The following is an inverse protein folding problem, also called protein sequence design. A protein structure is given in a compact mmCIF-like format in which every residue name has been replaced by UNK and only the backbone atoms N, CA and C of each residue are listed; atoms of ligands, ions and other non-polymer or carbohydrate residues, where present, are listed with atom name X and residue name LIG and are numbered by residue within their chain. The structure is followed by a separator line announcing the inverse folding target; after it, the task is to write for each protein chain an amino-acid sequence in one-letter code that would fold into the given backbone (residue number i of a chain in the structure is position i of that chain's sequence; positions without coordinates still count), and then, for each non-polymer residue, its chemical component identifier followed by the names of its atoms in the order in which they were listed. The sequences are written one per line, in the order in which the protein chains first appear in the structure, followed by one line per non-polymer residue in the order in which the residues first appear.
data_IF_360117931317
#
_entry.id   IF_360117931317
#
_cell.length_a   1.000
_cell.length_b   1.000
_cell.length_c   1.000
_cell.angle_alpha   90.00
_cell.angle_beta   90.00
_cell.angle_gamma   90.00
#
_symmetry.space_group_name_H-M   'P 1'
#
loop_
_entity.id
_entity.type
_entity.pdbx_description
1 polymer ?
#
# COMPACT_ATOMS: atom_id res chain seq x y z
N UNK A 1 1.19 36.69 11.66
CA UNK A 1 0.63 35.97 12.48
C UNK A 1 0.63 34.86 11.90
N UNK A 2 0.96 33.63 12.47
CA UNK A 2 0.74 32.49 11.95
C UNK A 2 -0.70 32.07 12.47
N UNK A 3 -1.30 31.31 11.00
CA UNK A 3 -2.85 31.18 11.06
C UNK A 3 -2.17 29.75 11.84
N UNK A 4 -3.24 30.02 12.75
CA UNK A 4 -3.45 28.66 13.68
C UNK A 4 -4.26 27.54 12.92
N UNK A 5 -3.83 26.36 12.67
CA UNK A 5 -4.47 25.73 12.05
C UNK A 5 -5.33 25.15 12.31
N UNK A 6 -6.73 25.08 11.81
CA UNK A 6 -7.98 24.38 11.81
C UNK A 6 -7.73 22.94 12.22
N UNK A 7 -8.39 22.81 13.88
CA UNK A 7 -7.93 21.42 14.05
C UNK A 7 -9.26 20.71 13.56
N UNK A 8 -8.50 19.35 12.61
CA UNK A 8 -9.44 18.61 11.84
C UNK A 8 -9.31 16.95 12.28
N UNK A 9 -10.60 16.63 12.19
CA UNK A 9 -11.15 15.22 12.68
C UNK A 9 -10.74 13.70 11.61
N UNK A 10 -9.64 13.21 11.55
CA UNK A 10 -9.20 12.51 10.63
C UNK A 10 -9.85 10.80 11.14
N UNK A 11 -10.26 10.25 10.18
CA UNK A 11 -9.92 8.60 10.25
C UNK A 11 -9.55 8.26 9.65
N UNK A 12 -8.77 7.03 10.30
CA UNK A 12 -7.46 6.16 9.46
C UNK A 12 -8.56 4.73 8.96
N UNK A 13 -8.53 4.18 7.95
CA UNK A 13 -9.03 2.94 7.81
C UNK A 13 -7.84 2.15 7.71
N UNK A 14 -8.10 0.73 8.40
CA UNK A 14 -7.08 -0.36 8.22
C UNK A 14 -5.47 0.50 9.66
N UNK A 15 -6.14 0.19 10.84
CA UNK A 15 -5.45 0.10 12.05
C UNK A 15 -4.45 -0.38 12.21
N UNK A 16 -4.49 -1.81 12.07
CA UNK A 16 -3.33 -3.01 12.20
C UNK A 16 -2.40 -2.44 11.61
N UNK A 17 -1.92 -1.60 10.45
CA UNK A 17 -0.83 -1.11 9.72
C UNK A 17 0.04 -0.47 10.23
N UNK A 18 1.39 -0.63 10.52
CA UNK A 18 2.19 0.12 11.18
C UNK A 18 2.55 1.88 10.20
N UNK A 19 2.03 1.76 8.76
CA UNK A 19 1.34 3.14 8.24
C UNK A 19 0.89 3.43 9.06
N UNK A 20 -0.70 3.03 9.59
CA UNK A 20 -1.14 3.98 9.94
C UNK A 20 -0.74 4.67 11.34
N UNK A 21 -0.13 3.71 12.06
CA UNK A 21 0.15 4.07 13.75
C UNK A 21 1.30 5.77 13.39
N UNK A 22 2.27 5.18 12.43
CA UNK A 22 3.22 6.88 11.51
C UNK A 22 2.25 8.14 11.65
N UNK A 23 1.35 7.47 10.20
CA UNK A 23 0.60 8.28 9.90
C UNK A 23 -0.35 9.35 11.10
N UNK A 24 -1.18 8.83 12.11
CA UNK A 24 -1.79 9.58 13.29
C UNK A 24 -0.67 10.02 14.15
N UNK A 25 0.57 9.99 14.16
CA UNK A 25 1.17 10.22 15.57
C UNK A 25 1.71 11.70 14.70
N UNK A 26 1.60 11.56 12.97
CA UNK A 26 2.00 12.95 12.54
C UNK A 26 0.56 14.32 12.86
N UNK A 27 -0.24 13.28 12.28
CA UNK A 27 -1.48 14.35 12.60
C UNK A 27 -1.97 14.83 14.02
N UNK A 28 -1.89 13.69 14.67
CA UNK A 28 -1.61 14.42 16.18
C UNK A 28 -0.71 15.31 16.80
N UNK A 29 0.77 14.70 15.97
CA UNK A 29 1.51 16.07 16.25
C UNK A 29 1.15 17.86 15.84
N UNK A 30 0.28 16.75 15.23
CA UNK A 30 -0.26 19.09 14.11
C UNK A 30 -1.82 19.49 14.75
N UNK A 31 -2.02 18.76 15.70
CA UNK A 31 -2.69 19.10 16.90
C UNK A 31 -4.28 18.63 15.94
N UNK A 32 -4.27 17.44 15.30
CA UNK A 32 -5.87 17.06 14.93
C UNK A 32 -5.92 16.25 15.41
N UNK A 33 -7.67 15.66 15.59
CA UNK A 33 -7.71 14.24 16.29
C UNK A 33 -7.58 13.08 15.35
N UNK A 34 -7.49 11.94 15.45
CA UNK A 34 -7.51 10.68 15.09
C UNK A 34 -8.70 9.96 15.15
N UNK A 35 -9.18 9.41 14.52
CA UNK A 35 -9.55 8.16 14.64
C UNK A 35 -9.62 6.78 14.02
N UNK A 36 -9.24 5.76 14.72
CA UNK A 36 -8.87 4.85 13.87
C UNK A 36 -10.02 3.61 13.57
N UNK A 37 -10.74 3.23 12.24
CA UNK A 37 -11.36 2.12 11.99
C UNK A 37 -10.80 0.65 11.41
N UNK A 38 -11.08 -0.01 12.13
CA UNK A 38 -9.83 -1.65 11.66
C UNK A 38 -11.33 -2.70 11.98
N UNK A 39 -11.09 -3.91 11.42
CA UNK A 39 -11.95 -4.89 11.49
C UNK A 39 -11.60 -6.27 12.91
N UNK A 40 -10.24 -5.75 13.17
CA UNK A 40 -10.19 -6.11 14.51
C UNK A 40 -10.01 -5.89 15.58
N UNK A 41 -10.16 -5.87 16.92
CA UNK A 41 -10.19 -5.73 18.00
C UNK A 41 -8.75 -5.42 18.19
N UNK A 42 -7.81 -6.46 17.71
CA UNK A 42 -6.29 -6.59 18.10
C UNK A 42 -5.58 -6.28 17.13
N UNK A 43 -5.02 -4.81 17.60
CA UNK A 43 -4.06 -4.37 16.14
C UNK A 43 -3.65 -2.71 16.79
N UNK A 44 -2.47 -2.78 16.31
CA UNK A 44 -1.06 -1.94 16.67
C UNK A 44 -1.70 -0.60 17.55
N UNK A 45 -2.30 0.02 16.49
CA UNK A 45 -2.59 1.25 16.96
C UNK A 45 -3.51 1.68 18.01
N UNK A 46 -3.95 0.60 18.14
CA UNK A 46 -4.74 -0.21 19.82
C UNK A 46 -4.23 0.88 20.91
N UNK A 47 -3.08 0.90 20.95
CA UNK A 47 -2.30 0.97 22.30
C UNK A 47 -1.57 2.39 21.89
N UNK A 48 -1.47 3.09 20.81
CA UNK A 48 -1.29 4.65 20.44
C UNK A 48 -1.68 5.42 21.14
N UNK A 49 -1.45 6.44 21.64
CA UNK A 49 -1.90 7.61 22.74
C UNK A 49 -2.14 8.72 21.48
N UNK A 50 -1.90 8.39 20.19
CA UNK A 50 -2.20 9.54 18.89
C UNK A 50 -3.58 9.56 18.63
N UNK A 51 -4.70 8.52 18.92
CA UNK A 51 -5.91 8.02 18.81
C UNK A 51 -7.09 8.83 19.82
N UNK A 52 -7.68 9.32 19.21
CA UNK A 52 -8.74 9.56 20.50
C UNK A 52 -10.18 8.96 20.50
N UNK A 53 -10.25 8.00 19.13
CA UNK A 53 -10.92 6.46 19.02
C UNK A 53 -10.66 5.95 18.24
N UNK A 54 -11.37 4.58 18.72
CA UNK A 54 -11.02 3.28 17.95
C UNK A 54 -12.45 2.34 17.84
N UNK A 55 -12.63 2.44 16.40
CA UNK A 55 -13.61 1.45 15.97
C UNK A 55 -13.50 0.07 15.25
N UNK A 56 -14.47 -0.74 15.77
CA UNK A 56 -14.52 -1.98 15.24
C UNK A 56 -15.79 -1.89 13.81
N UNK A 57 -15.08 -2.43 12.56
CA UNK A 57 -16.05 -2.50 11.96
C UNK A 57 -16.29 -3.89 10.94
N UNK A 58 -17.33 -3.98 10.18
CA UNK A 58 -17.40 -5.31 9.50
C UNK A 58 -16.22 -5.30 8.58
N UNK A 59 -15.73 -6.75 7.98
CA UNK A 59 -14.55 -6.94 7.37
C UNK A 59 -14.96 -5.91 5.60
N UNK A 60 -14.79 -5.67 4.56
CA UNK A 60 -14.06 -5.01 3.46
C UNK A 60 -14.83 -6.21 2.12
N UNK A 61 -14.05 -6.88 2.72
CA UNK A 61 -13.77 -8.64 2.11
C UNK A 61 -15.10 -9.31 2.22
N UNK A 62 -15.67 -9.72 3.52
CA UNK A 62 -16.71 -10.68 3.27
C UNK A 62 -18.11 -9.83 4.07
N UNK A 63 -18.06 -8.50 4.15
CA UNK A 63 -19.35 -7.86 4.46
C UNK A 63 -18.98 -6.37 3.57
N UNK A 64 -18.96 -6.33 2.61
CA UNK A 64 -18.68 -4.83 1.86
C UNK A 64 -19.80 -3.78 2.30
N UNK A 65 -20.33 -4.02 2.19
CA UNK A 65 -22.08 -3.21 2.69
C UNK A 65 -21.90 -2.64 4.16
N UNK A 66 -21.78 -3.70 5.17
CA UNK A 66 -21.97 -3.22 6.60
C UNK A 66 -20.28 -2.81 6.72
N UNK A 67 -19.10 -2.66 5.92
CA UNK A 67 -18.01 -2.12 6.05
C UNK A 67 -18.95 -0.41 5.73
N UNK A 68 -19.46 -0.17 4.53
CA UNK A 68 -19.41 1.31 4.23
C UNK A 68 -20.29 1.54 4.85
N UNK A 69 -21.15 1.22 5.14
CA UNK A 69 -22.19 1.64 6.54
C UNK A 69 -21.72 2.41 7.52
N UNK A 70 -20.42 1.11 8.00
CA UNK A 70 -20.30 1.59 9.62
C UNK A 70 -19.02 2.57 9.27
N UNK A 71 -18.49 2.80 8.44
CA UNK A 71 -17.50 4.35 7.74
C UNK A 71 -18.39 5.84 7.69
N UNK A 72 -19.08 5.08 7.03
CA UNK A 72 -20.49 6.11 6.60
C UNK A 72 -21.17 6.93 8.08
N UNK A 73 -21.76 5.83 9.03
CA UNK A 73 -22.28 6.29 10.18
C UNK A 73 -21.14 6.73 11.09
N UNK A 74 -19.97 6.08 10.93
CA UNK A 74 -18.72 7.10 11.88
C UNK A 74 -18.71 8.54 11.35
N UNK A 75 -18.31 8.84 10.26
CA UNK A 75 -18.14 9.96 9.45
C UNK A 75 -19.51 10.93 10.22
N UNK A 76 -20.41 10.82 10.13
CA UNK A 76 -21.60 11.04 10.13
C UNK A 76 -21.88 11.82 12.00
N UNK A 77 -21.86 10.60 12.88
CA UNK A 77 -21.56 10.47 14.35
C UNK A 77 -20.27 11.18 14.58
N UNK A 78 -19.62 11.37 14.08
CA UNK A 78 -18.15 12.24 14.97
C UNK A 78 -17.73 13.24 14.12
N UNK A 79 -18.36 13.71 13.00
CA UNK A 79 -18.23 14.74 12.18
C UNK A 79 -16.90 14.49 11.11
N UNK A 80 -16.56 13.43 10.73
CA UNK A 80 -15.10 13.18 9.98
C UNK A 80 -14.91 14.40 9.06
N UNK A 81 -13.56 15.21 9.50
CA UNK A 81 -13.53 15.99 8.13
C UNK A 81 -12.57 15.25 6.90
N UNK A 82 -12.26 13.80 7.34
CA UNK A 82 -11.13 13.50 6.44
C UNK A 82 -10.98 12.03 6.47
N UNK A 83 -10.86 11.26 5.26
CA UNK A 83 -10.89 9.52 5.88
C UNK A 83 -9.47 9.31 5.11
N UNK A 84 -8.66 8.97 5.44
CA UNK A 84 -7.48 8.02 4.60
C UNK A 84 -7.98 6.58 4.46
N UNK A 85 -7.76 5.85 3.18
CA UNK A 85 -6.99 4.69 3.80
C UNK A 85 -6.28 4.17 3.43
N UNK A 86 -5.72 3.54 4.14
CA UNK A 86 -4.30 3.10 4.36
C UNK A 86 -3.50 1.60 3.37
N UNK A 87 -4.94 0.58 3.03
CA UNK A 87 -4.22 -0.56 2.70
C UNK A 87 -5.32 -0.95 1.67
N UNK A 88 -5.88 -1.87 1.27
CA UNK A 88 -6.53 -2.25 -0.09
C UNK A 88 -8.22 -2.52 0.63
N UNK A 89 -8.55 -1.90 1.33
CA UNK A 89 -9.91 -1.59 1.77
C UNK A 89 -10.28 -0.18 0.82
N UNK A 90 -9.46 0.48 0.41
CA UNK A 90 -9.12 1.65 -0.78
C UNK A 90 -10.37 1.35 -1.67
N UNK A 91 -10.41 -0.05 -2.35
CA UNK A 91 -11.13 -0.25 -2.90
C UNK A 91 -13.16 -0.57 -3.09
N UNK A 92 -13.07 -1.25 -1.65
CA UNK A 92 -14.24 -0.77 -1.34
C UNK A 92 -14.92 0.22 -1.12
N UNK A 93 -14.19 1.07 -0.08
CA UNK A 93 -14.39 2.52 0.04
C UNK A 93 -14.53 3.54 -1.42
N UNK A 94 -13.49 2.87 -2.56
CA UNK A 94 -14.25 3.66 -3.32
C UNK A 94 -15.17 3.34 -4.44
N UNK A 95 -16.18 2.51 -4.36
CA UNK A 95 -17.69 2.52 -4.68
C UNK A 95 -18.17 2.94 -3.65
N UNK A 96 -18.08 2.96 -2.36
CA UNK A 96 -19.11 4.19 -1.74
C UNK A 96 -18.84 5.87 -1.75
N UNK A 97 -17.87 5.72 -2.73
CA UNK A 97 -17.83 7.81 -2.44
C UNK A 97 -18.77 8.30 -2.74
N UNK A 98 -20.10 8.14 -3.44
CA UNK A 98 -21.50 9.04 -3.40
C UNK A 98 -22.21 9.12 -2.25
N UNK A 99 -22.28 7.99 -1.04
CA UNK A 99 -22.46 7.94 -0.17
C UNK A 99 -22.29 8.23 1.27
N UNK A 100 -21.31 8.44 1.24
CA UNK A 100 -20.09 9.73 2.50
C UNK A 100 -20.70 10.84 2.67
N UNK A 101 -20.99 11.88 4.11
CA UNK A 101 -21.73 13.16 4.24
C UNK A 101 -20.66 14.05 3.07
N UNK A 102 -21.49 15.00 2.79
CA UNK A 102 -20.82 16.13 1.38
C UNK A 102 -19.35 16.47 2.21
N UNK A 103 -19.62 17.05 4.01
CA UNK A 103 -18.36 17.85 4.70
C UNK A 103 -17.38 16.79 4.62
N UNK A 104 -17.28 15.36 4.44
CA UNK A 104 -16.51 14.89 4.79
C UNK A 104 -15.71 14.17 3.52
N UNK A 105 -14.22 14.71 3.35
CA UNK A 105 -13.40 14.28 2.41
C UNK A 105 -12.85 12.88 2.42
N UNK A 106 -13.17 12.05 1.09
CA UNK A 106 -12.34 10.91 1.28
C UNK A 106 -10.98 10.74 0.78
N UNK A 107 -9.93 10.80 0.85
CA UNK A 107 -8.73 10.58 0.19
C UNK A 107 -8.17 9.45 -0.88
N UNK A 108 -9.17 9.58 -1.69
CA UNK A 108 -9.21 8.21 -2.63
C UNK A 108 -9.16 8.60 -3.95
N UNK A 109 -8.89 7.49 -5.25
CA UNK A 109 -9.11 8.04 -6.73
C UNK A 109 -10.46 7.43 -6.74
N UNK A 110 -11.10 7.39 -7.80
CA UNK A 110 -12.39 6.63 -8.14
C UNK A 110 -12.05 4.95 -8.56
N UNK A 111 -12.61 4.04 -8.14
CA UNK A 111 -12.75 2.58 -8.27
C UNK A 111 -11.86 2.46 -9.22
N UNK A 112 -12.68 2.59 -10.70
CA UNK A 112 -11.94 2.37 -12.28
C UNK A 112 -10.37 2.88 -11.78
N UNK A 113 -10.09 3.76 -11.44
CA UNK A 113 -8.85 4.50 -11.98
C UNK A 113 -7.88 3.30 -10.69
N UNK A 114 -8.17 3.13 -9.70
CA UNK A 114 -7.23 2.28 -8.56
C UNK A 114 -7.55 0.63 -9.28
N UNK A 115 -8.62 0.27 -9.47
CA UNK A 115 -8.54 -1.13 -10.24
C UNK A 115 -7.09 -1.33 -11.14
N UNK A 116 -7.63 -0.42 -12.18
CA UNK A 116 -6.78 -0.54 -13.36
C UNK A 116 -5.33 0.08 -12.87
N UNK A 117 -4.84 0.69 -12.20
CA UNK A 117 -3.39 0.77 -11.55
C UNK A 117 -3.17 -0.27 -10.49
N UNK A 118 -4.34 -1.01 -9.97
CA UNK A 118 -3.54 -2.01 -8.98
C UNK A 118 -3.39 -3.29 -9.60
N UNK A 119 -4.39 -3.78 -10.75
CA UNK A 119 -4.39 -4.86 -11.74
C UNK A 119 -2.88 -4.92 -12.58
N UNK A 120 -2.01 -5.69 -12.94
CA UNK A 120 -0.87 -5.66 -13.32
C UNK A 120 -0.86 -5.39 -14.56
N UNK A 121 -1.88 -6.33 -15.01
CA UNK A 121 -2.04 -6.40 -16.71
C UNK A 121 -2.42 -4.99 -17.02
N UNK A 122 -3.51 -4.57 -16.63
CA UNK A 122 -4.22 -2.59 -17.06
C UNK A 122 -3.02 -2.23 -16.42
N UNK A 123 -2.28 -1.85 -15.45
CA UNK A 123 -1.32 -1.18 -15.50
C UNK A 123 -0.53 -1.44 -16.69
N UNK A 124 0.19 -2.31 -17.42
CA UNK A 124 0.94 -2.47 -18.16
C UNK A 124 0.50 -1.93 -19.65
N UNK A 125 -0.64 -2.18 -19.62
CA UNK A 125 -1.62 -1.07 -21.06
C UNK A 125 -1.84 -0.22 -20.57
N UNK A 126 -2.23 0.68 -19.44
CA UNK A 126 -2.21 1.86 -19.37
C UNK A 126 -0.70 2.51 -19.25
N UNK A 127 0.50 1.93 -18.64
CA UNK A 127 1.78 2.63 -19.42
C UNK A 127 1.90 2.70 -21.08
N UNK A 128 1.32 1.67 -21.41
CA UNK A 128 1.73 1.21 -23.06
C UNK A 128 0.92 2.52 -23.93
N UNK A 129 -0.21 3.11 -23.35
CA UNK A 129 -1.04 4.48 -23.48
C UNK A 129 -0.62 5.61 -23.37
N UNK A 130 -0.55 5.52 -22.39
CA UNK A 130 0.39 6.99 -21.78
C UNK A 130 1.98 7.36 -22.66
N UNK A 131 2.70 6.37 -23.47
CA UNK A 131 3.54 6.25 -23.57
C UNK A 131 4.62 6.14 -22.89
N UNK A 132 4.99 5.37 -21.82
CA UNK A 132 6.33 5.25 -21.01
C UNK A 132 6.32 3.62 -21.67
N UNK A 133 7.63 3.73 -21.26
CA UNK A 133 8.86 2.21 -21.29
C UNK A 133 8.22 1.43 -20.35
N UNK A 134 7.10 0.24 -20.95
CA UNK A 134 7.40 -0.86 -19.58
C UNK A 134 7.51 -2.48 -20.57
N UNK A 135 7.81 -3.10 -19.23
CA UNK A 135 8.31 -4.49 -19.88
C UNK A 135 7.62 -5.12 -20.88
N UNK A 136 8.05 -6.11 -22.12
CA UNK A 136 7.08 -7.20 -22.28
C UNK A 136 5.97 -7.79 -21.71
N UNK A 137 4.74 -7.51 -21.62
CA UNK A 137 4.04 -8.75 -21.09
C UNK A 137 2.72 -9.06 -22.11
N UNK A 138 2.54 -10.00 -21.53
CA UNK A 138 1.82 -11.28 -22.19
C UNK A 138 0.60 -11.63 -21.06
N UNK A 139 -0.90 -11.01 -20.94
CA UNK A 139 -1.82 -12.16 -20.27
C UNK A 139 -2.38 -13.67 -20.50
N UNK A 140 -1.96 -14.16 -19.10
CA UNK A 140 -2.52 -15.55 -19.74
C UNK A 140 -3.41 -16.29 -18.78
N UNK A 141 -4.57 -16.66 -19.54
CA UNK A 141 -5.66 -16.91 -18.79
C UNK A 141 -6.02 -18.44 -19.36
N UNK A 142 -5.12 -19.27 -19.75
CA UNK A 142 -5.48 -20.43 -19.80
C UNK A 142 -3.66 -21.29 -20.01
N UNK A 143 -3.60 -22.58 -20.25
CA UNK A 143 -2.55 -23.23 -20.01
C UNK A 143 -2.73 -23.17 -21.69
N UNK A 144 -3.17 -23.12 -22.64
CA UNK A 144 -3.11 -22.99 -24.47
C UNK A 144 -1.93 -22.02 -24.34
N UNK A 145 -2.91 -20.76 -23.64
CA UNK A 145 -2.05 -19.41 -23.95
C UNK A 145 -1.05 -19.31 -23.59
N UNK A 146 -0.65 -20.31 -22.52
CA UNK A 146 0.98 -20.02 -21.76
C UNK A 146 2.01 -21.12 -22.60
N UNK A 147 1.16 -21.89 -23.50
CA UNK A 147 2.01 -22.51 -24.17
C UNK A 147 2.30 -21.88 -25.43
N UNK A 148 1.42 -20.78 -25.88
CA UNK A 148 1.58 -20.47 -27.26
C UNK A 148 3.06 -19.46 -27.30
N UNK A 149 3.31 -18.94 -26.06
CA UNK A 149 4.17 -17.95 -25.01
C UNK A 149 5.79 -18.26 -25.84
N UNK A 150 6.29 -17.39 -26.43
CA UNK A 150 7.80 -18.07 -26.85
C UNK A 150 8.53 -17.78 -25.94
N UNK A 151 9.17 -18.28 -24.99
CA UNK A 151 10.70 -17.89 -24.02
C UNK A 151 11.60 -17.75 -24.49
N UNK A 152 12.07 -16.92 -25.08
CA UNK A 152 13.05 -16.36 -26.22
C UNK A 152 13.74 -16.06 -25.03
N UNK A 153 13.58 -15.16 -24.35
CA UNK A 153 14.07 -14.69 -22.96
C UNK A 153 13.61 -15.22 -21.85
N UNK A 154 14.14 -15.03 -21.14
CA UNK A 154 13.32 -15.48 -19.28
C UNK A 154 11.88 -14.33 -19.16
N UNK A 155 11.06 -14.90 -18.01
CA UNK A 155 10.25 -14.25 -17.81
C UNK A 155 9.38 -14.36 -16.70
N UNK A 156 8.73 -13.61 -16.40
CA UNK A 156 8.19 -13.93 -14.78
C UNK A 156 6.98 -14.32 -14.73
N UNK A 157 5.46 -15.14 -14.38
CA UNK A 157 4.67 -15.60 -14.23
C UNK A 157 4.10 -14.78 -12.77
N UNK A 158 3.09 -13.96 -12.63
CA UNK A 158 2.29 -13.54 -11.97
C UNK A 158 1.22 -13.39 -11.78
N UNK A 159 0.01 -13.44 -10.79
CA UNK A 159 -1.40 -13.50 -10.74
C UNK A 159 -1.39 -11.82 -11.38
N UNK A 160 -2.58 -11.59 -11.64
CA UNK A 160 -3.09 -9.92 -12.02
C UNK A 160 -3.11 -9.11 -10.98
N UNK A 161 -3.66 -9.80 -9.88
CA UNK A 161 -3.74 -9.41 -9.03
C UNK A 161 -2.80 -10.42 -7.88
N UNK A 162 -2.24 -9.43 -7.26
CA UNK A 162 -1.28 -10.16 -5.82
C UNK A 162 -0.26 -9.12 -5.35
N UNK A 163 -0.17 -9.30 -3.45
CA UNK A 163 0.61 -8.42 -2.72
C UNK A 163 2.01 -9.12 -2.59
N UNK A 164 3.10 -8.29 -2.02
CA UNK A 164 4.36 -8.68 -1.72
C UNK A 164 4.80 -9.11 -2.78
N UNK A 165 4.66 -8.88 -4.10
CA UNK A 165 5.81 -9.58 -5.25
C UNK A 165 5.62 -10.83 -4.89
N UNK A 166 4.31 -11.54 -4.69
CA UNK A 166 4.48 -12.82 -4.88
C UNK A 166 4.72 -13.22 -6.43
N UNK A 167 5.74 -14.19 -6.24
CA UNK A 167 6.45 -14.77 -7.81
C UNK A 167 5.54 -16.03 -7.86
N UNK A 168 4.71 -16.52 -8.56
CA UNK A 168 4.48 -18.01 -9.23
C UNK A 168 5.97 -18.22 -9.28
N UNK A 169 6.47 -17.96 -10.32
CA UNK A 169 7.53 -18.89 -11.07
C UNK A 169 8.08 -18.25 -11.95
N UNK A 170 10.04 -18.20 -11.84
CA UNK A 170 10.29 -17.57 -13.13
C UNK A 170 10.77 -18.73 -14.10
N UNK A 171 10.16 -18.19 -15.20
CA UNK A 171 9.95 -19.29 -16.51
C UNK A 171 11.76 -18.76 -17.24
N UNK A 172 12.28 -20.18 -17.34
CA UNK A 172 13.64 -19.94 -18.26
C UNK A 172 14.23 -21.06 -19.36
N UNK A 173 13.17 -22.03 -19.31
CA UNK A 173 13.03 -23.16 -20.08
C UNK A 173 11.88 -22.97 -21.35
N UNK A 174 12.43 -24.14 -22.31
CA UNK A 174 11.70 -23.65 -23.70
C UNK A 174 10.23 -24.51 -23.05
N UNK A 175 10.25 -25.08 -22.17
CA UNK A 175 8.64 -25.65 -21.69
C UNK A 175 8.27 -24.69 -20.56
N UNK A 176 6.84 -24.34 -20.66
CA UNK A 176 6.30 -23.84 -19.97
C UNK A 176 6.03 -24.57 -18.62
N UNK A 177 5.99 -24.05 -17.42
CA UNK A 177 5.73 -24.72 -16.43
C UNK A 177 4.20 -25.00 -15.93
N UNK A 178 3.98 -25.99 -15.35
CA UNK A 178 2.69 -26.69 -15.18
C UNK A 178 1.93 -26.20 -14.18
N UNK A 179 1.52 -24.56 -14.36
CA UNK A 179 0.73 -23.68 -12.79
C UNK A 179 -0.77 -23.82 -12.95
N UNK A 180 -1.21 -24.04 -11.99
CA UNK A 180 -2.97 -23.50 -11.65
C UNK A 180 -3.15 -22.36 -11.87
N UNK A 181 -3.82 -21.94 -13.54
CA UNK A 181 -4.52 -20.85 -13.66
C UNK A 181 -5.91 -20.38 -13.47
N UNK A 182 -5.99 -19.60 -12.57
CA UNK A 182 -7.49 -18.67 -12.00
C UNK A 182 -7.55 -18.08 -13.72
N UNK A 183 -8.84 -18.71 -13.68
CA UNK A 183 -9.87 -17.67 -15.04
C UNK A 183 -10.28 -16.20 -14.24
N UNK A 184 -10.42 -16.13 -12.96
CA UNK A 184 -11.15 -14.88 -12.66
C UNK A 184 -9.75 -13.85 -12.06
N UNK A 185 -8.29 -14.46 -12.00
CA UNK A 185 -7.17 -13.86 -11.48
C UNK A 185 -6.11 -14.24 -12.95
N UNK A 186 -5.99 -14.06 -14.02
CA UNK A 186 -5.21 -14.90 -15.27
C UNK A 186 -3.31 -14.35 -14.59
N UNK A 187 -2.73 -14.98 -15.35
CA UNK A 187 -1.36 -14.80 -15.17
C UNK A 187 -0.89 -13.48 -15.97
N UNK A 188 0.23 -12.58 -15.32
CA UNK A 188 0.36 -12.09 -16.32
C UNK A 188 1.99 -12.61 -16.60
N UNK A 189 2.59 -12.85 -17.43
CA UNK A 189 3.67 -13.00 -18.43
C UNK A 189 4.30 -11.73 -18.44
N UNK A 190 5.17 -11.18 -17.72
CA UNK A 190 6.27 -10.43 -17.85
C UNK A 190 7.69 -10.41 -17.92
N UNK A 191 8.60 -10.15 -19.21
CA UNK A 191 9.93 -10.21 -19.21
C UNK A 191 10.39 -10.16 -17.67
N UNK A 192 11.45 -10.94 -17.61
CA UNK A 192 12.51 -11.26 -16.42
C UNK A 192 13.49 -9.92 -16.19
N UNK A 193 13.42 -8.55 -15.89
CA UNK A 193 14.42 -7.54 -15.47
C UNK A 193 15.09 -7.81 -14.81
N UNK A 194 16.38 -7.46 -15.27
CA UNK A 194 17.42 -7.45 -13.96
C UNK A 194 17.73 -6.06 -13.61
N UNK A 195 17.99 -5.59 -12.84
CA UNK A 195 18.66 -4.33 -12.16
C UNK A 195 18.37 -3.94 -10.97
N UNK A 196 18.43 -2.47 -10.42
CA UNK A 196 18.33 -2.05 -9.14
C UNK A 196 16.77 -2.02 -9.35
N UNK A 197 16.46 -2.16 -7.61
CA UNK A 197 15.04 -1.94 -7.81
C UNK A 197 14.89 -0.87 -6.48
N UNK A 198 13.59 -0.20 -7.07
CA UNK A 198 13.49 0.89 -6.18
C UNK A 198 12.01 1.40 -5.71
N UNK A 199 11.67 1.55 -4.56
CA UNK A 199 10.48 2.50 -4.73
C UNK A 199 9.94 3.18 -4.46
N UNK A 200 8.83 3.82 -4.75
CA UNK A 200 8.47 5.11 -4.44
C UNK A 200 7.47 4.97 -3.48
N UNK A 201 7.03 6.41 -2.93
CA UNK A 201 5.75 6.83 -2.83
C UNK A 201 5.36 8.18 -2.52
N UNK A 202 4.22 8.59 -2.72
CA UNK A 202 3.56 10.00 -3.35
C UNK A 202 2.46 9.95 -2.48
N UNK A 203 1.79 11.40 -2.20
CA UNK A 203 0.88 11.81 -2.41
C UNK A 203 0.36 12.97 -3.58
N UNK A 204 -0.43 12.82 -4.24
CA UNK A 204 -1.05 14.02 -5.32
C UNK A 204 -2.12 14.42 -5.32
N UNK A 205 -2.10 15.20 -5.63
CA UNK A 205 -3.27 16.34 -6.03
C UNK A 205 -3.77 16.62 -7.15
N UNK A 206 -5.15 16.34 -7.67
CA UNK A 206 -4.99 16.83 -9.38
C UNK A 206 -3.80 16.67 -10.51
N UNK A 207 -3.21 15.78 -10.26
CA UNK A 207 -1.70 15.10 -11.33
C UNK A 207 -0.58 16.45 -10.57
N UNK A 208 -0.84 16.99 -9.34
CA UNK A 208 0.38 17.90 -8.68
C UNK A 208 0.82 16.67 -7.68
N UNK A 209 1.95 16.35 -7.19
CA UNK A 209 2.62 15.84 -6.45
C UNK A 209 2.57 16.89 -5.46
N UNK A 210 2.20 16.30 -4.01
CA UNK A 210 2.27 17.12 -2.54
C UNK A 210 3.56 16.60 -1.70
N UNK A 211 3.66 15.58 -1.83
CA UNK A 211 4.95 14.73 -1.40
C UNK A 211 5.42 13.35 -1.69
N UNK A 212 6.50 13.47 -1.69
CA UNK A 212 7.57 12.24 -2.54
C UNK A 212 8.73 11.36 -1.45
N UNK A 213 8.96 10.35 -2.07
CA UNK A 213 10.14 9.69 -1.32
C UNK A 213 10.45 8.06 -2.83
N UNK A 214 11.40 8.07 -2.43
CA UNK A 214 12.10 6.92 -3.30
C UNK A 214 13.27 6.49 -2.15
N UNK A 215 13.22 4.51 -2.49
CA UNK A 215 13.63 4.12 -1.46
C UNK A 215 14.54 3.06 -2.41
N UNK A 216 15.64 2.61 -2.21
CA UNK A 216 16.09 0.83 -2.78
C UNK A 216 15.54 0.02 -1.94
N UNK A 217 15.23 -1.50 -2.71
CA UNK A 217 15.23 -2.32 -2.13
C UNK A 217 15.80 -3.42 -1.54
N UNK A 218 16.36 -2.16 -0.34
CA UNK A 218 17.49 -3.35 0.52
C UNK A 218 17.55 -4.04 1.32
N UNK A 219 17.94 -5.09 1.73
CA UNK A 219 17.50 -6.29 3.22
C UNK A 219 16.32 -6.76 3.60
N UNK A 220 15.80 -7.16 2.17
CA UNK A 220 14.24 -7.47 2.21
C UNK A 220 13.99 -8.85 2.30
N UNK A 221 12.64 -9.49 2.80
CA UNK A 221 12.52 -11.12 2.86
C UNK A 221 12.11 -11.47 1.37
N UNK A 222 12.77 -12.70 1.37
CA UNK A 222 12.82 -13.29 -0.41
C UNK A 222 12.83 -12.38 -1.32
N UNK A 223 14.05 -11.16 -0.65
CA UNK A 223 14.36 -10.39 -2.34
C UNK A 223 12.61 -8.82 -2.48
N UNK A 224 12.12 -9.02 -1.65
CA UNK A 224 10.36 -8.48 -1.74
C UNK A 224 9.77 -7.30 -1.28
N UNK A 225 10.23 -7.75 0.35
CA UNK A 225 9.42 -6.96 1.60
C UNK A 225 10.41 -6.38 2.17
N UNK A 226 10.99 -5.02 2.52
CA UNK A 226 11.89 -4.57 2.88
C UNK A 226 11.53 -4.58 4.16
N UNK A 227 12.59 -4.96 5.54
CA UNK A 227 12.53 -4.80 6.76
C UNK A 227 12.89 -3.63 7.08
N UNK A 228 13.78 -2.89 6.40
CA UNK A 228 14.78 -1.30 6.45
C UNK A 228 14.89 -0.35 5.07
N UNK A 229 14.30 0.74 5.58
CA UNK A 229 13.65 1.89 4.40
C UNK A 229 14.96 2.72 4.50
N UNK A 230 15.42 3.40 3.48
CA UNK A 230 16.02 4.71 3.14
C UNK A 230 15.95 5.34 2.50
N UNK A 231 16.29 6.82 2.38
CA UNK A 231 15.83 7.29 1.65
C UNK A 231 16.85 8.38 0.59
N UNK A 232 16.36 8.05 -0.30
CA UNK A 232 17.42 8.27 -1.44
C UNK A 232 16.77 9.56 -2.51
N UNK A 233 17.82 10.18 -3.27
CA UNK A 233 17.72 11.16 -4.19
C UNK A 233 17.69 10.92 -5.64
N UNK A 234 16.18 10.70 -5.99
CA UNK A 234 16.60 9.46 -7.59
C UNK A 234 15.71 10.60 -8.95
N UNK A 235 16.59 11.49 -9.05
CA UNK A 235 15.73 12.89 -10.32
C UNK A 235 14.53 11.83 -11.33
N UNK A 236 15.11 11.02 -11.93
CA UNK A 236 14.50 9.94 -12.97
C UNK A 236 13.44 9.73 -12.51
N UNK A 237 13.28 9.05 -11.22
CA UNK A 237 12.36 7.80 -10.77
C UNK A 237 10.82 9.53 -10.37
N UNK A 238 11.68 10.42 -9.76
CA UNK A 238 10.96 11.78 -9.30
C UNK A 238 10.49 12.22 -10.62
N UNK A 239 10.75 12.51 -11.62
CA UNK A 239 10.06 13.01 -12.72
C UNK A 239 9.21 12.20 -13.57
N UNK A 240 9.67 10.51 -13.72
CA UNK A 240 8.68 9.51 -14.20
C UNK A 240 7.20 9.74 -13.41
N UNK A 241 7.16 9.74 -11.80
CA UNK A 241 6.20 9.80 -11.19
C UNK A 241 5.42 10.89 -11.52
N UNK A 242 6.01 12.46 -11.62
CA UNK A 242 5.14 13.23 -11.51
C UNK A 242 4.82 13.50 -13.23
N UNK A 243 4.91 12.98 -14.10
CA UNK A 243 4.94 12.77 -15.37
C UNK A 243 3.68 11.76 -15.72
N UNK A 244 3.58 11.00 -14.57
CA UNK A 244 2.51 9.65 -14.34
C UNK A 244 1.59 10.60 -14.35
N UNK A 245 1.73 11.47 -12.93
CA UNK A 245 0.35 11.95 -11.87
C UNK A 245 -0.86 12.89 -12.72
N UNK A 246 0.34 13.53 -13.51
CA UNK A 246 -0.11 14.75 -14.37
C UNK A 246 -0.67 14.06 -15.72
N UNK A 247 -0.03 12.87 -16.24
CA UNK A 247 -0.90 12.32 -17.45
C UNK A 247 -2.13 11.93 -16.83
N UNK A 248 -2.35 11.15 -15.62
CA UNK A 248 -3.53 10.61 -14.98
C UNK A 248 -4.32 11.46 -14.63
N UNK A 249 -4.07 12.98 -14.11
CA UNK A 249 -4.59 13.72 -12.98
C UNK A 249 -5.01 13.05 -12.02
N UNK A 250 -4.44 12.41 -11.33
CA UNK A 250 -4.24 11.62 -10.49
C UNK A 250 -4.47 12.06 -9.17
N UNK A 251 -5.37 11.28 -8.24
CA UNK A 251 -5.87 12.24 -6.72
C UNK A 251 -5.45 10.86 -5.82
N UNK A 252 -4.97 11.42 -4.45
CA UNK A 252 -5.26 10.34 -3.79
C UNK A 252 -3.63 9.72 -3.45
N UNK A 253 -3.14 8.99 -2.79
CA UNK A 253 -2.01 8.13 -2.88
C UNK A 253 -1.45 7.01 -3.84
N UNK A 254 -0.20 7.46 -3.85
CA UNK A 254 0.13 6.23 -5.18
C UNK A 254 1.58 5.67 -5.08
N UNK A 255 1.65 4.80 -4.88
CA UNK A 255 3.47 4.25 -5.17
C UNK A 255 3.43 3.22 -5.98
N UNK A 256 4.76 3.09 -6.48
CA UNK A 256 5.44 2.60 -8.04
C UNK A 256 6.91 1.35 -7.45
N UNK A 257 7.01 0.56 -7.77
CA UNK A 257 7.40 -0.50 -7.76
C UNK A 257 8.85 -0.68 -9.46
N UNK A 258 9.42 -0.18 -8.85
CA UNK A 258 10.44 -0.08 -10.18
C UNK A 258 11.72 -1.20 -10.33
N UNK A 259 11.93 -1.24 -11.43
CA UNK A 259 13.60 -1.85 -12.14
C UNK A 259 14.23 -0.83 -12.88
N UNK A 260 16.04 -0.85 -12.38
CA UNK A 260 16.82 0.21 -13.16
C UNK A 260 17.06 -1.03 -14.01
N UNK A 261 17.48 -1.36 -14.84
CA UNK A 261 18.79 -2.30 -15.66
C UNK A 261 19.93 -1.91 -16.19
N UNK A 262 19.54 -0.43 -16.21
CA UNK A 262 20.85 0.80 -16.83
C UNK A 262 20.58 1.93 -16.57
N UNK A 263 21.35 3.27 -16.88
CA UNK A 263 21.29 3.68 -15.95
C UNK A 263 20.30 4.88 -17.55
N UNK A 264 20.15 4.37 -18.08
CA UNK A 264 19.16 4.93 -19.47
C UNK A 264 18.09 4.60 -19.35
N UNK A 265 17.82 3.11 -18.80
CA UNK A 265 16.38 2.18 -18.73
C UNK A 265 15.57 2.15 -17.18
N UNK A 266 14.40 2.39 -17.55
CA UNK A 266 13.69 2.30 -15.76
C UNK A 266 12.22 1.70 -16.25
N UNK A 267 12.06 1.16 -15.45
CA UNK A 267 10.44 0.22 -15.71
C UNK A 267 9.60 0.40 -14.42
N UNK A 268 8.73 1.16 -14.62
CA UNK A 268 7.62 0.72 -13.72
C UNK A 268 6.93 -0.93 -13.85
N UNK A 269 6.91 -1.75 -12.54
CA UNK A 269 6.64 -2.75 -12.85
C UNK A 269 5.40 -3.34 -12.29
N UNK A 270 5.15 -2.64 -11.05
CA UNK A 270 3.59 -2.28 -10.06
C UNK A 270 2.95 -1.04 -9.85
N UNK A 271 1.76 -1.24 -10.22
CA UNK A 271 1.80 0.04 -8.95
C UNK A 271 0.86 0.18 -8.01
N UNK A 272 0.63 0.78 -6.74
CA UNK A 272 -0.16 0.34 -5.37
C UNK A 272 -0.79 1.76 -5.33
N UNK A 273 -1.73 2.01 -5.56
CA UNK A 273 -2.55 3.53 -5.63
C UNK A 273 -3.27 3.43 -4.67
N UNK A 274 -2.23 3.79 -3.02
CA UNK A 274 -2.91 3.39 -1.56
C UNK A 274 -1.54 3.57 -1.10
N UNK A 275 -1.26 3.88 0.14
CA UNK A 275 -0.28 3.58 1.42
C UNK A 275 0.75 2.80 0.82
N UNK A 276 1.92 3.33 0.84
CA UNK A 276 3.30 1.95 1.46
C UNK A 276 4.14 2.66 2.49
N UNK A 277 4.59 1.39 2.78
CA UNK A 277 6.13 1.72 3.94
C UNK A 277 7.36 3.15 3.84
N UNK A 278 6.91 3.74 2.17
CA UNK A 278 7.54 4.84 1.86
C UNK A 278 6.88 5.90 3.21
N UNK A 279 6.16 6.30 3.79
CA UNK A 279 5.79 7.09 4.55
C UNK A 279 6.85 6.81 5.84
N UNK A 280 7.48 6.26 6.11
CA UNK A 280 8.07 5.66 7.24
C UNK A 280 9.65 6.74 7.15
N UNK A 281 9.58 7.21 5.68
CA UNK A 281 10.86 7.99 5.79
C UNK A 281 10.45 9.22 5.84
N UNK A 282 9.39 9.98 5.74
CA UNK A 282 9.45 11.32 6.01
C UNK A 282 9.46 11.35 8.18
N UNK A 283 10.22 12.73 8.23
CA UNK A 283 10.31 13.03 10.03
C UNK A 283 9.15 13.53 10.14
N UNK A 284 8.56 13.55 11.40
CA UNK A 284 7.65 14.42 11.90
C UNK A 284 8.36 15.98 11.56
N UNK A 285 8.96 16.46 11.12
CA UNK A 285 9.62 17.74 11.00
C UNK A 285 9.71 18.56 9.69
N UNK A 286 9.01 16.51 8.86
CA UNK A 286 9.09 17.26 7.33
C UNK A 286 7.10 17.55 7.09
N UNK A 287 6.44 17.95 8.38
CA UNK A 287 5.07 18.29 7.82
C UNK A 287 3.87 17.58 6.88
N UNK A 288 4.09 16.23 6.64
CA UNK A 288 3.72 15.13 6.04
C UNK A 288 2.00 15.23 5.97
N UNK A 289 1.11 15.41 6.91
CA UNK A 289 -0.01 15.93 7.57
C UNK A 289 -0.68 17.17 6.06
N UNK A 290 0.31 18.38 5.77
CA UNK A 290 0.14 19.30 5.46
C UNK A 290 -0.10 18.55 3.37
N UNK A 291 0.37 17.66 3.40
CA UNK A 291 0.60 17.01 1.90
C UNK A 291 -1.49 16.64 1.62
N UNK A 292 -1.86 15.82 2.91
CA UNK A 292 -3.19 15.44 3.10
C UNK A 292 -4.13 16.69 2.44
N UNK A 293 -3.49 17.72 3.22
CA UNK A 293 -4.62 18.58 2.96
C UNK A 293 -4.46 19.73 1.67
N UNK A 294 -3.52 19.71 0.66
CA UNK A 294 -2.82 20.38 0.16
C UNK A 294 -2.50 21.45 0.56
N UNK A 295 -1.55 21.65 1.63
CA UNK A 295 -1.61 23.29 2.44
C UNK A 295 -0.12 23.30 2.41
N UNK A 296 0.62 22.65 1.63
CA UNK A 296 2.46 23.13 1.74
C UNK A 296 2.80 23.84 0.55
N UNK A 297 3.53 24.51 0.59
CA UNK A 297 3.68 25.44 -0.36
C UNK A 297 4.99 24.83 -1.42
N UNK A 298 5.63 24.23 -0.97
CA UNK A 298 6.25 23.22 -1.67
C UNK A 298 6.89 21.92 -1.52
N UNK A 299 7.01 21.65 -2.37
CA UNK A 299 6.92 19.45 -2.57
C UNK A 299 7.74 18.68 -1.19
N UNK A 300 7.09 18.32 -0.58
CA UNK A 300 7.12 17.54 0.85
C UNK A 300 8.08 16.38 0.23
N UNK A 301 9.51 16.17 1.18
CA UNK A 301 10.39 15.32 0.51
C UNK A 301 11.09 14.53 1.96
N UNK A 302 11.55 13.37 2.50
CA UNK A 302 12.22 13.43 3.59
C UNK A 302 13.89 13.67 3.10
N UNK A 303 14.41 13.39 4.27
CA UNK A 303 15.91 14.59 4.35
C UNK A 303 16.35 12.54 3.73
N UNK A 304 17.14 12.97 2.42
CA UNK A 304 18.02 12.06 2.18
C UNK A 304 19.25 11.03 2.84
N UNK A 305 19.17 9.99 2.95
CA UNK A 305 19.87 8.96 4.12
C UNK A 305 19.16 8.99 5.26
N UNK A 306 18.26 9.83 5.43
CA UNK A 306 17.08 8.71 6.75
C UNK A 306 16.28 7.76 6.48
N UNK A 307 16.80 6.53 7.10
CA UNK A 307 16.29 5.70 8.01
C UNK A 307 15.75 4.91 9.00
N UNK A 308 14.84 4.05 8.61
CA UNK A 308 13.75 3.48 9.24
C UNK A 308 14.27 2.19 9.39
N UNK A 309 13.46 1.26 10.40
CA UNK A 309 13.43 -0.27 10.49
C UNK A 309 12.53 -0.70 11.00
N UNK A 310 11.86 -2.26 10.48
CA UNK A 310 10.89 -2.91 11.59
C UNK A 310 11.39 -3.49 12.42
N UNK A 311 12.09 -3.23 13.13
CA UNK A 311 12.64 -3.97 14.54
C UNK A 311 12.55 -5.39 14.73
N UNK A 312 11.22 -5.48 14.48
CA UNK A 312 10.64 -6.74 15.15
C UNK A 312 10.73 -7.88 14.00
N UNK A 313 10.21 -7.31 12.91
CA UNK A 313 10.41 -7.68 11.56
C UNK A 313 11.94 -8.50 11.37
N UNK A 314 12.76 -7.63 11.56
CA UNK A 314 14.48 -8.01 11.72
C UNK A 314 14.54 -9.07 12.47
N UNK A 315 14.02 -8.74 13.87
CA UNK A 315 14.13 -9.71 14.89
C UNK A 315 13.82 -11.20 14.39
N UNK A 316 12.84 -11.16 13.87
CA UNK A 316 12.19 -12.48 13.46
C UNK A 316 13.00 -13.34 11.87
N UNK A 317 12.91 -12.43 10.97
CA UNK A 317 13.16 -12.70 10.03
C UNK A 317 14.51 -12.22 9.34
N UNK A 318 15.16 -11.17 10.20
CA UNK A 318 16.71 -10.36 9.34
C UNK A 318 17.78 -11.61 9.77
N UNK A 319 17.69 -12.88 10.79
CA UNK A 319 19.19 -13.23 11.05
C UNK A 319 19.33 -14.22 9.70
N UNK A 320 18.52 -14.45 9.07
CA UNK A 320 18.65 -15.54 7.50
C UNK A 320 19.27 -14.06 6.93
N UNK A 321 19.99 -12.81 6.91
CA UNK A 321 20.49 -12.54 6.36
C UNK A 321 22.00 -13.04 6.21
N UNK A 322 22.63 -13.03 5.21
CA UNK A 322 23.66 -13.82 4.93
C UNK A 322 24.57 -13.10 5.28
N UNK A 323 24.82 -11.88 6.52
CA UNK A 323 25.79 -10.67 6.53
C UNK A 323 25.03 -10.61 8.17
N UNK A 324 25.89 -11.46 9.30
CA UNK A 324 25.45 -11.21 10.70
C UNK A 324 25.25 -10.02 11.36
N UNK A 325 26.76 -9.45 10.92
CA UNK A 325 27.12 -8.15 11.66
C UNK A 325 26.92 -6.51 11.19
N UNK A 326 26.45 -6.88 9.43
CA UNK A 326 25.46 -5.51 8.60
C UNK A 326 24.11 -5.80 9.05
N UNK A 327 23.25 -6.96 9.51
CA UNK A 327 22.09 -7.22 10.36
C UNK A 327 22.00 -6.61 12.04
N UNK A 328 23.10 -6.73 12.84
CA UNK A 328 23.25 -6.47 13.93
C UNK A 328 23.45 -4.78 13.90
N UNK A 329 24.58 -4.41 13.12
CA UNK A 329 24.84 -2.83 13.02
C UNK A 329 23.65 -2.07 12.86
N UNK A 330 22.47 -2.45 11.78
CA UNK A 330 21.44 -1.59 10.99
C UNK A 330 20.34 -1.87 12.12
N UNK A 331 20.12 -2.95 12.78
CA UNK A 331 19.42 -3.02 14.35
C UNK A 331 19.88 -1.83 15.31
N UNK A 332 21.30 -2.00 15.60
CA UNK A 332 21.40 -1.28 16.71
C UNK A 332 21.24 1.11 16.21
N UNK A 333 21.36 0.80 15.01
CA UNK A 333 21.72 2.24 14.53
C UNK A 333 20.55 2.86 14.02
N UNK A 334 19.82 2.08 13.12
CA UNK A 334 18.77 3.02 12.62
C UNK A 334 17.49 3.14 13.47
N UNK A 335 16.55 4.05 13.12
CA UNK A 335 15.22 4.10 14.23
C UNK A 335 14.02 3.15 13.90
N UNK A 336 13.81 2.60 14.96
CA UNK A 336 12.59 1.59 14.87
C UNK A 336 11.18 2.44 14.49
N UNK A 337 10.06 2.15 13.19
CA UNK A 337 8.52 2.73 12.48
C UNK A 337 7.93 2.62 14.13
N UNK A 338 8.16 1.12 14.93
CA UNK A 338 7.18 1.07 16.18
C UNK A 338 7.65 1.77 17.26
N UNK A 339 8.68 1.77 18.21
CA UNK A 339 9.03 2.77 19.25
C UNK A 339 9.28 4.21 18.84
N UNK A 340 8.40 5.06 19.55
CA UNK A 340 8.30 6.19 20.02
C UNK A 340 8.89 6.56 21.57
N UNK A 341 8.94 7.17 22.27
CA UNK A 341 9.73 7.91 23.80
C UNK A 341 8.48 8.61 24.00
N UNK A 342 7.22 8.99 22.93
CA UNK A 342 6.19 9.96 23.25
C UNK A 342 4.84 9.05 23.08
N UNK A 343 5.16 7.69 22.68
CA UNK A 343 4.39 6.71 22.36
C UNK A 343 5.08 5.59 22.41
N UNK A 344 4.94 5.12 23.45
CA UNK A 344 6.01 3.62 23.78
C UNK A 344 5.43 2.45 23.42
N UNK A 345 3.89 2.73 24.25
CA UNK A 345 3.01 1.16 23.94
C UNK A 345 2.69 0.44 23.25
N UNK A 346 2.65 0.66 22.28
CA UNK A 346 2.50 -0.04 20.61
C UNK A 346 3.74 -1.12 20.49
N UNK A 347 4.97 -0.70 20.75
CA UNK A 347 6.06 -0.92 20.63
C UNK A 347 5.66 -2.53 22.01
N UNK A 348 5.74 -2.17 23.40
CA UNK A 348 5.60 -2.83 24.29
C UNK A 348 4.20 -4.10 23.87
N UNK A 349 3.60 -3.96 23.29
CA UNK A 349 2.53 -4.59 23.01
C UNK A 349 2.23 -5.78 22.26
N UNK A 350 3.92 -5.22 21.13
CA UNK A 350 4.08 -6.39 20.12
C UNK A 350 3.66 -7.56 20.19
N UNK A 351 4.73 -8.56 21.43
CA UNK A 351 4.35 -9.52 21.81
C UNK A 351 2.86 -10.21 21.67
N UNK A 352 2.71 -9.38 22.57
CA UNK A 352 0.44 -9.74 22.53
C UNK A 352 0.39 -10.03 21.45
N UNK A 353 0.25 -9.04 20.83
CA UNK A 353 -0.09 -9.01 19.50
C UNK A 353 0.40 -10.05 18.33
N UNK A 354 1.41 -10.60 18.48
CA UNK A 354 1.98 -11.55 17.86
C UNK A 354 1.39 -12.64 18.46
N UNK A 355 1.00 -12.90 19.26
CA UNK A 355 0.51 -14.32 20.15
C UNK A 355 -1.01 -14.55 19.71
N UNK A 356 -2.00 -12.85 19.52
CA UNK A 356 -2.83 -13.14 19.00
C UNK A 356 -3.03 -13.97 17.47
N UNK A 357 -1.89 -12.97 16.86
CA UNK A 357 -1.93 -13.85 15.11
C UNK A 357 -1.27 -14.29 15.32
N UNK A 358 -0.69 -15.22 15.81
CA UNK A 358 -0.73 -16.83 16.10
C UNK A 358 -1.74 -17.42 16.09
N UNK A 359 -2.59 -17.28 17.21
CA UNK A 359 -3.63 -18.11 17.44
C UNK A 359 -4.45 -18.12 16.21
N UNK A 360 -5.21 -16.54 15.62
CA UNK A 360 -5.96 -16.41 14.82
C UNK A 360 -5.44 -17.07 13.45
N UNK A 361 -3.79 -17.55 12.80
CA UNK A 361 -3.48 -18.31 12.11
C UNK A 361 -3.62 -19.94 12.08
N UNK A 362 -3.48 -20.29 13.21
CA UNK A 362 -3.90 -21.36 13.61
C UNK A 362 -5.15 -21.83 13.51
N UNK A 363 -5.95 -21.05 13.99
CA UNK A 363 -7.68 -20.85 14.07
C UNK A 363 -7.92 -21.01 12.53
N UNK A 364 -7.33 -20.50 11.53
CA UNK A 364 -8.06 -19.85 10.46
C UNK A 364 -7.07 -21.03 9.83
N UNK A 365 -6.16 -21.79 10.03
CA UNK A 365 -5.11 -22.38 8.87
C UNK A 365 -4.75 -21.70 7.77
N UNK A 366 -4.08 -20.70 8.15
CA UNK A 366 -3.30 -19.28 7.58
C UNK A 366 -2.31 -19.21 7.95
N UNK A 367 -0.68 -18.82 7.13
CA UNK A 367 0.41 -18.08 7.15
C UNK A 367 0.62 -16.78 7.95
N UNK A 368 1.47 -16.26 8.79
CA UNK A 368 1.50 -15.02 9.34
C UNK A 368 0.81 -13.67 8.00
N UNK A 369 1.84 -14.07 7.10
CA UNK A 369 1.42 -13.11 6.18
C UNK A 369 -0.21 -12.89 5.51
N UNK A 370 -0.40 -14.27 5.45
CA UNK A 370 -1.90 -14.31 4.86
C UNK A 370 -3.30 -14.24 5.79
N UNK A 371 -2.71 -14.15 6.91
CA UNK A 371 -3.54 -13.80 8.36
C UNK A 371 -3.80 -12.54 8.32
N UNK A 372 -2.41 -11.78 8.43
CA UNK A 372 -2.55 -10.18 8.52
C UNK A 372 -3.83 -9.23 7.71
N UNK A 373 -3.96 -9.88 6.44
CA UNK A 373 -4.55 -9.09 4.88
C UNK A 373 -6.05 -9.86 5.15
N UNK A 374 -5.98 -11.25 5.39
CA UNK A 374 -6.65 -12.23 5.11
C UNK A 374 -8.33 -11.64 5.03
N UNK A 375 -8.71 -10.34 5.63
CA UNK A 375 -10.06 -9.79 5.67
C UNK A 375 -10.08 -8.80 5.44
N UNK A 376 -8.80 -8.26 4.36
CA UNK A 376 -9.14 -6.54 4.09
C UNK A 376 -8.35 -6.62 2.45
N UNK A 377 -7.86 -7.99 2.28
CA UNK A 377 -7.31 -7.93 0.91
C UNK A 377 -8.94 -7.99 -0.46
N UNK A 378 -8.07 -7.54 -1.46
CA UNK A 378 -8.90 -7.77 -2.64
C UNK A 378 -7.96 -8.18 -3.86
N UNK A 379 -8.72 -8.84 -4.80
CA UNK A 379 -8.13 -9.54 -5.93
C UNK A 379 -9.26 -9.32 -7.01
N UNK A 380 -9.90 -8.45 -7.35
CA UNK A 380 -10.67 -7.97 -8.16
C UNK A 380 -12.08 -8.60 -7.92
N UNK A 381 -12.66 -9.05 -6.90
CA UNK A 381 -13.87 -10.04 -6.64
C UNK A 381 -14.79 -8.47 -6.64
N UNK A 382 -15.74 -9.02 -7.28
CA UNK A 382 -17.05 -8.38 -7.35
C UNK A 382 -17.60 -7.78 -5.73
N UNK A 383 -17.20 -6.32 -5.84
CA UNK A 383 -17.84 -5.84 -4.37
C UNK A 383 -19.39 -5.79 -4.71
N UNK A 384 -20.25 -7.00 -3.89
CA UNK A 384 -21.40 -6.78 -4.35
C UNK A 384 -22.04 -5.75 -3.67
N UNK A 385 -22.43 -4.36 -3.91
CA UNK A 385 -23.31 -3.29 -2.94
C UNK A 385 -24.78 -3.76 -3.08
N UNK A 386 -25.74 -2.76 -2.20
CA UNK A 386 -27.05 -2.86 -2.11
C UNK A 386 -27.11 -2.07 -3.33
N UNK A 387 -26.70 -1.45 -4.00
CA UNK A 387 -27.23 -0.66 -5.54
C UNK A 387 -27.05 -1.76 -6.66
N UNK A 388 -25.79 -2.27 -6.60
CA UNK A 388 -25.38 -3.09 -8.03
C UNK A 388 -26.59 -4.26 -7.50
N UNK A 389 -26.78 -4.89 -6.33
CA UNK A 389 -28.05 -6.28 -6.39
C UNK A 389 -29.31 -5.44 -6.76
N UNK A 390 -29.84 -4.58 -6.35
CA UNK A 390 -30.87 -3.77 -6.92
C UNK A 390 -30.99 -3.80 -8.80
N UNK A 391 -29.87 -3.68 -9.34
CA UNK A 391 -29.81 -3.63 -10.82
C UNK A 391 -29.43 -4.97 -11.05
N UNK A 392 -29.03 -5.97 -10.23
CA UNK A 392 -29.44 -7.53 -11.13
C UNK A 392 -30.27 -7.40 -10.83
N UNK A 393 -31.21 -7.25 -10.02
CA UNK A 393 -32.30 -8.15 -10.16
C UNK A 393 -33.90 -7.11 -10.97
N UNK A 394 -33.34 -6.20 -12.06
CA UNK A 394 -33.93 -5.29 -12.45
C UNK A 394 -33.67 -5.62 -14.22
N UNK A 395 -32.90 -6.84 -14.29
CA UNK A 395 -32.48 -7.35 -15.76
C UNK A 395 -33.97 -8.16 -15.91
N UNK A 396 -34.82 -8.17 -16.70
CA UNK A 396 -35.95 -9.12 -16.82
C UNK A 396 -35.63 -10.54 -17.63
#
# INVERSE_FOLDING_TARGET
MEEVPIQKKILLSGARSLFTLDLARRFAEEGHLVYAAETSFHHVCRFSNAFEKHFAIPSPRFDPEGFLQSLIAICEKEEIDLVIPTFEEIFCLAKGLGRFPKETTIFCAPYETLDTLHNKWHFNQKLKQLGFDCPKSALVSSQEELHALSFTTPYILKPSYSRASMCIQKVTTSTPPKIKIDPNNPLVAQEWLHGKKYCSYSIVHHGKIAAHTVYPVEFSIEGNSCLNFKAIDHPKIHKWVETFAQKENFNGQIAFDFIEPSPEKLYAIECNPRGTSGIHLFQQGDRLPKAFFNTQSTLITPRVGYSKKIGWGMLLYGWQAKRLWTFVKKFMTEEDVIFSKKDPLPFFHQPLLFFVYLYRCFKLRLRLPEMFTFDIDWNGEEIATKETLRNVTNNP
#
